data_IF_293085191467
#
_entry.id   IF_293085191467
#
_cell.length_a   1.000
_cell.length_b   1.000
_cell.length_c   1.000
_cell.angle_alpha   90.00
_cell.angle_beta   90.00
_cell.angle_gamma   90.00
#
_symmetry.space_group_name_H-M   'P 1'
#
loop_
_entity.id
_entity.type
_entity.pdbx_description
1 polymer ?
#
# COMPACT_ATOMS: atom_id res chain seq x y z
N UNK A 1 -39.96 2.06 -39.21
CA UNK A 1 -39.32 2.21 -37.92
C UNK A 1 -37.96 2.12 -38.25
N UNK A 2 -37.28 3.29 -38.27
CA UNK A 2 -35.85 3.64 -38.33
C UNK A 2 -35.36 3.08 -37.02
N UNK A 3 -34.48 2.34 -36.48
CA UNK A 3 -33.78 2.22 -35.24
C UNK A 3 -33.21 3.65 -35.17
N UNK A 4 -32.85 4.28 -33.85
CA UNK A 4 -31.69 5.43 -33.78
C UNK A 4 -30.04 4.75 -33.62
N UNK A 5 -29.74 4.53 -34.25
CA UNK A 5 -28.04 4.36 -34.29
C UNK A 5 -27.61 5.60 -33.48
N UNK A 6 -27.30 4.73 -31.80
CA UNK A 6 -26.44 5.74 -30.98
C UNK A 6 -24.94 5.90 -31.23
N UNK A 7 -24.82 7.07 -31.63
CA UNK A 7 -22.93 7.18 -32.08
C UNK A 7 -22.40 6.75 -30.93
N UNK A 8 -21.73 5.97 -30.87
CA UNK A 8 -21.16 5.45 -29.54
C UNK A 8 -19.68 6.10 -30.01
N UNK A 9 -19.14 6.77 -30.91
CA UNK A 9 -18.20 7.48 -30.98
C UNK A 9 -17.68 8.91 -30.08
N UNK A 10 -18.94 9.57 -30.48
CA UNK A 10 -18.94 10.74 -29.07
C UNK A 10 -18.39 10.30 -27.66
N UNK A 11 -18.66 9.10 -26.90
CA UNK A 11 -18.53 8.89 -25.91
C UNK A 11 -16.83 9.36 -25.66
N UNK A 12 -16.15 8.26 -26.61
CA UNK A 12 -14.41 7.88 -26.13
C UNK A 12 -13.76 9.34 -26.65
N UNK A 13 -14.35 10.19 -26.46
CA UNK A 13 -13.55 11.76 -26.82
C UNK A 13 -13.63 12.42 -25.15
N UNK A 14 -14.55 12.22 -24.63
CA UNK A 14 -14.86 12.71 -22.79
C UNK A 14 -14.56 11.99 -22.12
N UNK A 15 -13.77 10.79 -22.18
CA UNK A 15 -13.06 10.02 -21.14
C UNK A 15 -11.89 10.90 -20.80
N UNK A 16 -12.43 11.47 -19.35
CA UNK A 16 -11.51 12.23 -18.76
C UNK A 16 -10.79 11.45 -17.71
N UNK A 17 -9.32 11.26 -18.02
CA UNK A 17 -8.69 10.40 -17.65
C UNK A 17 -8.61 10.15 -16.25
N UNK A 18 -9.34 9.77 -15.73
CA UNK A 18 -9.31 9.11 -14.30
C UNK A 18 -8.11 9.78 -13.04
N UNK A 19 -8.59 11.09 -12.56
CA UNK A 19 -7.16 11.40 -11.88
C UNK A 19 -6.95 10.34 -10.63
N UNK A 20 -6.10 9.57 -10.77
CA UNK A 20 -5.61 8.28 -9.80
C UNK A 20 -5.99 9.66 -8.36
N UNK A 21 -6.91 9.42 -7.22
CA UNK A 21 -6.97 9.88 -6.25
C UNK A 21 -7.15 8.92 -5.14
N UNK A 22 -6.47 9.37 -3.90
CA UNK A 22 -5.66 10.38 -4.05
C UNK A 22 -4.42 11.03 -3.70
N UNK A 23 -3.77 11.83 -4.14
CA UNK A 23 -2.13 11.81 -4.24
C UNK A 23 -1.53 12.76 -2.99
N UNK A 24 -2.58 13.23 -2.54
CA UNK A 24 -2.09 14.22 -1.56
C UNK A 24 -2.55 13.51 0.14
N UNK A 25 -1.14 14.01 1.32
CA UNK A 25 -1.30 13.74 2.56
C UNK A 25 -1.28 14.82 3.71
N UNK A 26 -1.29 14.61 4.55
CA UNK A 26 -0.91 15.77 5.59
C UNK A 26 0.87 15.74 5.77
N UNK A 27 1.67 16.91 5.71
CA UNK A 27 2.93 16.36 5.67
C UNK A 27 3.42 16.30 7.76
N UNK A 28 4.07 15.03 7.94
CA UNK A 28 3.97 14.55 8.71
C UNK A 28 5.30 15.65 10.10
N UNK A 29 5.47 16.55 9.39
CA UNK A 29 6.29 17.61 10.73
C UNK A 29 5.36 19.10 10.93
N UNK A 30 4.60 19.38 9.92
CA UNK A 30 3.63 20.68 9.99
C UNK A 30 2.43 19.94 8.88
N UNK A 31 1.18 19.25 10.34
CA UNK A 31 0.28 19.09 9.82
C UNK A 31 -0.88 20.17 9.00
N UNK A 32 -0.46 21.22 9.00
CA UNK A 32 -1.23 22.83 8.24
C UNK A 32 -0.39 22.52 6.83
N UNK A 33 0.52 21.27 6.39
CA UNK A 33 0.58 21.54 4.89
C UNK A 33 0.29 20.24 4.34
N UNK A 34 0.29 20.01 2.90
CA UNK A 34 0.21 19.08 2.60
C UNK A 34 1.49 18.31 1.92
N UNK A 35 1.41 17.40 1.77
CA UNK A 35 2.65 16.41 0.94
C UNK A 35 1.94 15.70 -0.08
N UNK A 36 3.01 15.56 -1.37
CA UNK A 36 2.41 15.07 -2.74
C UNK A 36 3.60 13.72 -3.22
N UNK A 37 3.19 13.02 -4.38
CA UNK A 37 3.71 12.33 -5.08
C UNK A 37 4.87 11.01 -4.01
N UNK A 38 5.69 10.87 -4.09
CA UNK A 38 6.80 9.75 -3.19
C UNK A 38 6.04 9.82 -1.99
N UNK A 39 6.07 11.43 -1.73
CA UNK A 39 6.55 11.49 -0.27
C UNK A 39 5.13 11.11 0.21
N UNK A 40 3.69 11.16 -0.20
CA UNK A 40 2.38 10.76 0.15
C UNK A 40 2.38 9.10 -0.18
N UNK A 41 3.00 8.65 -0.73
CA UNK A 41 2.54 7.46 -1.14
C UNK A 41 3.53 6.52 -0.18
N UNK A 42 5.04 7.10 0.30
CA UNK A 42 5.47 6.39 1.75
C UNK A 42 4.78 6.80 2.98
N UNK A 43 4.02 7.65 3.26
CA UNK A 43 3.24 8.10 4.29
C UNK A 43 1.94 6.99 4.05
N UNK A 44 1.19 6.83 3.01
CA UNK A 44 0.16 5.84 2.75
C UNK A 44 0.65 4.38 3.02
N UNK A 45 1.48 4.25 2.94
CA UNK A 45 2.60 2.62 3.05
C UNK A 45 2.65 2.53 4.37
N UNK A 46 3.38 3.48 5.13
CA UNK A 46 3.73 2.92 6.51
C UNK A 46 1.84 3.04 6.87
N UNK A 47 1.09 4.17 6.63
CA UNK A 47 -0.18 3.43 8.00
C UNK A 47 -0.95 2.44 7.44
N UNK A 48 -0.62 2.08 6.46
CA UNK A 48 -1.19 0.46 5.98
C UNK A 48 -0.93 -0.56 6.39
N UNK A 49 0.53 -0.66 6.87
CA UNK A 49 1.21 -1.72 7.25
C UNK A 49 1.73 -1.60 8.67
N UNK A 50 0.76 -0.15 9.34
CA UNK A 50 1.39 -0.31 10.95
C UNK A 50 -0.52 -0.37 11.25
N UNK A 51 -1.05 -0.58 10.70
CA UNK A 51 -3.03 -0.86 10.52
C UNK A 51 -3.36 -2.10 10.31
N UNK A 52 -3.53 -2.72 11.55
CA UNK A 52 -3.57 -4.16 11.73
C UNK A 52 -5.10 -4.39 11.59
N UNK A 53 -5.60 -5.41 10.49
CA UNK A 53 -6.11 -5.24 9.28
C UNK A 53 -7.76 -6.38 10.13
N UNK A 54 -8.77 -5.62 9.99
CA UNK A 54 -9.93 -6.36 10.79
C UNK A 54 -10.04 -5.88 12.15
N UNK A 55 -9.44 -4.94 12.60
CA UNK A 55 -8.79 -4.27 14.12
C UNK A 55 -10.28 -3.38 13.77
N UNK A 56 -9.97 -2.30 12.89
CA UNK A 56 -10.73 -0.76 12.80
C UNK A 56 -12.14 -1.39 12.03
N UNK A 57 -12.57 -0.59 12.40
CA UNK A 57 -14.24 -0.49 11.92
C UNK A 57 -14.38 0.57 10.60
N UNK A 58 -13.39 1.44 10.73
CA UNK A 58 -13.27 2.55 10.03
C UNK A 58 -12.69 2.56 8.74
N UNK A 59 -12.08 0.55 8.34
CA UNK A 59 -11.29 0.91 7.64
C UNK A 59 -12.48 -0.84 6.47
N UNK A 60 -12.28 -0.80 5.24
CA UNK A 60 -12.77 -1.69 4.86
C UNK A 60 -11.70 -3.05 4.96
N UNK A 61 -12.29 -4.35 4.68
CA UNK A 61 -11.49 -5.59 4.78
C UNK A 61 -10.26 -5.89 4.06
N UNK A 62 -9.91 -5.05 2.63
CA UNK A 62 -8.75 -5.26 2.37
C UNK A 62 -7.54 -4.36 3.07
N UNK A 63 -7.86 -3.32 3.35
CA UNK A 63 -6.78 -2.29 4.18
C UNK A 63 -6.35 -2.52 5.59
N UNK A 64 -4.69 -2.39 5.75
CA UNK A 64 -3.90 -3.00 6.48
C UNK A 64 -3.28 -4.28 5.80
N UNK A 65 -2.49 -4.48 6.82
CA UNK A 65 -1.92 -5.96 6.87
C UNK A 65 -1.81 -6.82 8.33
N UNK A 66 -1.92 -7.98 8.52
CA UNK A 66 -1.70 -9.08 9.30
C UNK A 66 -0.66 -9.06 9.89
N UNK A 67 0.01 -8.89 10.42
CA UNK A 67 1.24 -9.30 11.00
C UNK A 67 1.18 -9.73 12.54
N UNK A 68 0.04 -9.32 13.09
CA UNK A 68 0.17 -9.64 14.64
C UNK A 68 0.09 -11.56 14.46
N UNK A 69 -0.33 -12.59 13.92
CA UNK A 69 -0.80 -13.73 13.89
C UNK A 69 0.66 -14.47 13.42
N UNK A 70 2.12 -13.51 12.78
CA UNK A 70 3.21 -14.08 13.15
C UNK A 70 3.94 -14.39 14.52
N UNK A 71 3.74 -13.73 14.91
CA UNK A 71 4.24 -14.13 16.39
C UNK A 71 3.57 -15.41 17.38
N UNK A 72 4.88 -16.07 17.90
CA UNK A 72 4.42 -17.24 18.75
C UNK A 72 4.87 -18.56 17.91
N UNK A 73 5.01 -18.02 16.37
CA UNK A 73 4.92 -19.57 15.56
C UNK A 73 6.08 -19.77 15.31
N UNK A 74 6.66 -20.38 14.43
CA UNK A 74 7.78 -20.95 13.96
C UNK A 74 8.37 -19.67 12.71
N UNK A 75 9.80 -18.94 13.55
CA UNK A 75 10.37 -18.18 12.73
C UNK A 75 10.57 -17.97 11.56
N UNK A 76 11.01 -18.78 10.83
CA UNK A 76 12.09 -18.95 9.38
C UNK A 76 9.49 -19.24 8.86
N UNK A 77 9.40 -19.49 9.12
CA UNK A 77 7.46 -19.69 8.60
C UNK A 77 7.60 -17.82 8.84
N UNK A 78 7.59 -17.27 10.00
CA UNK A 78 7.20 -16.63 9.86
C UNK A 78 7.87 -14.93 9.13
N UNK A 79 9.40 -15.20 8.85
CA UNK A 79 9.99 -14.61 8.12
C UNK A 79 9.75 -15.14 6.11
N UNK A 80 9.12 -15.95 6.06
CA UNK A 80 8.48 -16.15 4.57
C UNK A 80 7.69 -15.55 4.31
N UNK A 81 6.61 -14.94 5.39
CA UNK A 81 4.81 -14.90 5.30
C UNK A 81 4.71 -13.29 5.44
N UNK A 82 5.66 -12.57 6.40
CA UNK A 82 6.14 -11.71 6.61
C UNK A 82 6.08 -10.98 5.21
N UNK A 83 6.94 -10.87 4.13
CA UNK A 83 6.96 -10.40 2.86
C UNK A 83 5.95 -10.57 2.08
N UNK A 84 5.10 -12.06 2.44
CA UNK A 84 3.74 -12.06 1.22
C UNK A 84 2.66 -11.46 1.57
N UNK A 85 2.85 -10.90 3.40
CA UNK A 85 1.52 -10.45 4.00
C UNK A 85 1.68 -8.71 3.36
N UNK A 86 3.15 -8.45 3.13
CA UNK A 86 3.47 -7.14 3.21
C UNK A 86 2.91 -6.56 1.56
N UNK A 87 3.27 -7.86 0.26
CA UNK A 87 3.00 -7.48 -1.05
C UNK A 87 1.40 -7.39 -0.86
N UNK A 88 0.60 -8.36 -0.38
CA UNK A 88 -0.88 -8.41 -0.19
C UNK A 88 -1.42 -6.85 0.06
N UNK A 89 -1.02 -6.32 1.72
CA UNK A 89 -1.26 -5.24 1.69
C UNK A 89 -1.19 -3.79 0.64
N UNK A 90 0.27 -4.09 0.13
CA UNK A 90 0.92 -2.50 -0.72
C UNK A 90 -0.05 -3.00 -2.63
N UNK A 91 -0.41 -4.12 -2.57
CA UNK A 91 -0.96 -4.31 -3.72
C UNK A 91 -2.82 -3.89 -4.15
N UNK A 92 -3.01 -3.66 -2.89
CA UNK A 92 -4.17 -2.81 -2.81
C UNK A 92 -4.10 -1.14 -3.54
N UNK A 93 -2.89 -0.79 -2.87
CA UNK A 93 -2.37 0.57 -3.58
C UNK A 93 -3.02 0.51 -5.24
N UNK A 94 -3.05 1.16 -5.94
CA UNK A 94 -2.60 0.97 -7.46
C UNK A 94 -2.19 2.05 -7.85
N UNK A 95 -1.36 2.65 -7.04
CA UNK A 95 -0.18 3.43 -7.32
C UNK A 95 1.32 2.43 -7.13
N UNK A 96 1.38 1.12 -6.56
CA UNK A 96 2.24 0.48 -6.47
C UNK A 96 2.52 -0.73 -7.48
N UNK A 97 3.18 -0.94 -8.51
CA UNK A 97 3.12 -1.64 -8.99
C UNK A 97 4.08 -3.24 -8.82
N UNK A 98 5.13 -3.51 -7.76
CA UNK A 98 5.64 -4.33 -7.49
C UNK A 98 6.43 -3.70 -6.25
N UNK A 99 6.38 -4.86 -5.32
CA UNK A 99 7.50 -4.58 -3.70
C UNK A 99 8.10 -6.43 -3.66
N UNK A 100 9.62 -5.69 -3.84
CA UNK A 100 10.60 -7.23 -4.24
C UNK A 100 11.58 -6.65 -3.33
N UNK A 101 12.85 -7.16 -3.45
CA UNK A 101 14.01 -7.30 -2.39
C UNK A 101 13.74 -7.48 -1.58
N UNK A 102 13.27 -8.20 -0.65
CA UNK A 102 13.30 -8.41 0.94
C UNK A 102 13.89 -8.76 1.37
N UNK A 103 14.55 -8.35 2.79
CA UNK A 103 15.29 -8.60 3.60
C UNK A 103 14.52 -8.52 5.10
N UNK A 104 14.92 -9.77 6.06
CA UNK A 104 14.26 -9.22 6.61
C UNK A 104 14.94 -9.93 8.15
N UNK A 105 15.40 -9.52 9.07
CA UNK A 105 16.71 -9.04 10.11
C UNK A 105 15.61 -9.36 11.16
N UNK A 106 16.13 -10.56 12.14
CA UNK A 106 15.19 -10.73 13.37
C UNK A 106 16.23 -10.77 14.54
N UNK A 107 15.52 -9.86 15.30
CA UNK A 107 16.24 -9.77 17.15
C UNK A 107 15.20 -9.62 17.99
N UNK A 108 15.04 -11.18 18.39
CA UNK A 108 13.92 -11.36 19.75
C UNK A 108 12.87 -11.58 19.02
N UNK A 109 12.22 -11.24 18.96
CA UNK A 109 10.47 -11.10 19.25
C UNK A 109 10.46 -9.70 18.69
N UNK A 110 11.52 -9.53 17.83
CA UNK A 110 11.27 -7.89 16.53
C UNK A 110 11.81 -8.25 15.08
N UNK A 111 10.86 -8.06 14.05
CA UNK A 111 11.30 -7.82 12.97
C UNK A 111 11.83 -6.87 12.52
N UNK A 112 12.76 -6.91 11.75
CA UNK A 112 13.03 -5.50 11.10
C UNK A 112 13.31 -5.80 9.14
N UNK A 113 12.16 -5.13 8.04
CA UNK A 113 12.12 -5.83 7.06
C UNK A 113 12.27 -4.70 6.32
N UNK A 114 13.35 -4.78 4.92
CA UNK A 114 13.66 -3.65 4.62
C UNK A 114 13.29 -4.45 3.15
N UNK A 115 12.53 -3.66 2.03
CA UNK A 115 12.00 -3.97 0.58
C UNK A 115 12.03 -2.57 -0.13
N UNK A 116 11.95 -2.55 -1.59
CA UNK A 116 11.98 -1.54 -2.19
C UNK A 116 10.89 -1.76 -2.71
N UNK A 117 10.14 -1.07 -3.34
CA UNK A 117 8.82 -0.31 -3.75
C UNK A 117 9.04 0.26 -5.20
N UNK A 118 8.27 -0.45 -6.68
CA UNK A 118 8.48 0.13 -7.86
C UNK A 118 7.07 0.82 -7.81
N UNK A 119 6.62 1.94 -8.09
CA UNK A 119 5.56 2.98 -8.47
C UNK A 119 5.54 3.88 -9.40
N UNK A 120 3.91 4.60 -9.56
CA UNK A 120 3.92 5.62 -10.31
C UNK A 120 4.79 7.11 -10.19
N UNK A 121 5.77 6.42 -8.80
CA UNK A 121 6.29 7.81 -8.53
C UNK A 121 7.60 7.54 -8.48
N UNK A 122 8.15 6.37 -9.14
CA UNK A 122 9.90 5.84 -9.36
C UNK A 122 9.66 4.57 -8.30
N UNK A 123 11.09 4.20 -8.27
CA UNK A 123 11.67 2.90 -7.07
C UNK A 123 12.10 3.45 -5.86
N UNK A 124 11.56 2.78 -4.96
CA UNK A 124 12.46 3.57 -3.22
C UNK A 124 12.11 2.34 -2.60
N UNK A 125 13.20 2.86 -1.32
CA UNK A 125 13.46 1.53 -0.37
C UNK A 125 12.19 2.25 0.59
N UNK A 126 12.06 0.80 1.15
CA UNK A 126 10.97 0.86 2.70
C UNK A 126 11.31 0.28 3.48
N UNK A 127 11.30 0.30 4.87
CA UNK A 127 11.40 -0.33 5.95
C UNK A 127 10.42 -0.12 7.09
N UNK A 128 10.45 -1.61 7.62
CA UNK A 128 9.19 -1.92 8.64
C UNK A 128 9.68 -2.48 9.90
N UNK A 129 9.60 -2.01 11.38
CA UNK A 129 9.73 -2.32 12.19
C UNK A 129 8.51 -3.22 12.91
N UNK A 130 8.77 -4.74 12.90
CA UNK A 130 7.09 -5.44 13.61
C UNK A 130 7.39 -5.65 15.04
N UNK A 131 6.72 -5.19 16.04
CA UNK A 131 6.60 -5.26 17.29
C UNK A 131 5.69 -6.25 17.69
N UNK A 132 5.50 -6.78 18.73
CA UNK A 132 4.63 -7.22 19.46
C UNK A 132 4.12 -6.12 20.38
#
# INVERSE_FOLDING_TARGET
MSTPKTNFLNIAKNVVEAKKQPSLTLDEINILLETDGIHALKQSIRRMLTTERFIYTIYDHRYGVELDALFGGDMDYAQMDIARRIKEALYEDDRIHEAHSFSTKVKKDEFYVQFMVDSDFGTFEMDLEVKR
#
